data_IF_282020047429
#
_entry.id   IF_282020047429
#
_cell.length_a   1.000
_cell.length_b   1.000
_cell.length_c   1.000
_cell.angle_alpha   90.00
_cell.angle_beta   90.00
_cell.angle_gamma   90.00
#
_symmetry.space_group_name_H-M   'P 1'
#
loop_
_entity.id
_entity.type
_entity.pdbx_description
1 polymer ?
#
# COMPACT_ATOMS: atom_id res chain seq x y z
N UNK A 1 5.25 21.23 1.48
CA UNK A 1 4.36 19.40 1.99
C UNK A 1 5.06 19.93 3.58
N UNK A 2 4.20 19.80 4.35
CA UNK A 2 3.78 19.36 6.10
C UNK A 2 5.34 18.10 6.11
N UNK A 3 6.02 18.86 7.26
CA UNK A 3 6.48 17.54 8.09
C UNK A 3 5.85 16.69 8.29
N UNK A 4 4.57 16.86 8.60
CA UNK A 4 3.47 15.56 9.04
C UNK A 4 3.24 14.63 7.84
N UNK A 5 3.45 14.99 6.54
CA UNK A 5 3.58 13.73 5.50
C UNK A 5 4.57 12.83 5.49
N UNK A 6 5.47 13.40 5.80
CA UNK A 6 7.09 12.86 5.71
C UNK A 6 7.31 11.32 6.64
N UNK A 7 6.27 11.61 8.09
CA UNK A 7 6.25 11.00 9.13
C UNK A 7 5.74 9.14 8.48
N UNK A 8 6.53 8.06 8.80
CA UNK A 8 6.52 6.42 8.87
C UNK A 8 5.37 6.57 9.45
N UNK A 9 4.45 5.42 8.92
CA UNK A 9 3.12 5.24 9.79
C UNK A 9 3.51 4.48 11.13
N UNK A 10 4.65 4.59 11.92
CA UNK A 10 4.93 3.84 12.76
C UNK A 10 4.91 5.10 14.05
N UNK A 11 5.89 6.09 13.11
CA UNK A 11 5.93 7.31 13.78
C UNK A 11 4.58 8.47 13.80
N UNK A 12 3.71 8.24 13.05
CA UNK A 12 2.41 8.72 12.91
C UNK A 12 1.50 8.24 14.12
N UNK A 13 1.19 6.80 14.18
CA UNK A 13 0.93 6.39 15.43
C UNK A 13 1.63 6.57 16.32
N UNK A 14 2.75 6.75 16.87
CA UNK A 14 3.14 7.07 18.18
C UNK A 14 3.06 8.82 18.74
N UNK A 15 2.70 9.49 17.42
CA UNK A 15 2.54 10.96 17.39
C UNK A 15 1.21 11.14 17.70
N UNK A 16 -0.29 10.37 17.40
CA UNK A 16 -1.55 10.70 17.69
C UNK A 16 -1.80 9.88 19.22
N UNK A 17 -1.02 9.07 19.63
CA UNK A 17 -0.82 8.36 20.60
C UNK A 17 0.05 9.43 21.84
N UNK A 18 0.71 10.03 21.83
CA UNK A 18 1.35 11.10 22.24
C UNK A 18 1.21 12.68 22.20
N UNK A 19 -0.33 13.13 21.57
CA UNK A 19 -1.14 13.88 21.12
C UNK A 19 -0.41 14.64 20.48
N UNK A 20 0.88 15.25 20.00
CA UNK A 20 2.02 15.63 19.40
C UNK A 20 1.51 16.61 18.35
N UNK A 21 0.00 15.96 17.86
CA UNK A 21 -0.57 16.67 16.78
C UNK A 21 -1.85 15.61 16.78
N UNK A 22 -2.82 15.69 16.15
CA UNK A 22 -4.62 15.36 15.91
C UNK A 22 -4.62 15.01 14.92
N UNK A 23 -5.26 13.75 14.92
CA UNK A 23 -5.90 12.95 13.57
C UNK A 23 -6.58 13.93 12.59
N UNK A 24 -7.48 14.99 13.36
CA UNK A 24 -7.45 15.91 11.75
C UNK A 24 -6.22 16.67 11.43
N UNK A 25 -5.38 17.19 12.07
CA UNK A 25 -4.34 17.83 11.35
C UNK A 25 -3.63 17.01 10.69
N UNK A 26 -2.82 15.15 10.73
CA UNK A 26 -2.73 14.75 9.94
C UNK A 26 -3.25 14.41 8.96
N UNK A 27 -4.43 14.27 8.99
CA UNK A 27 -5.54 13.65 8.42
C UNK A 27 -5.47 15.16 6.76
N UNK A 28 -5.78 16.19 7.53
CA UNK A 28 -5.41 17.60 6.70
C UNK A 28 -4.65 17.88 5.43
N UNK A 29 -3.10 17.31 6.69
CA UNK A 29 -1.97 17.42 5.95
C UNK A 29 -1.66 16.61 4.25
N UNK A 30 -2.29 15.37 4.62
CA UNK A 30 -2.24 14.61 3.64
C UNK A 30 -3.45 15.07 2.75
N UNK A 31 -4.24 15.38 2.74
CA UNK A 31 -6.04 15.71 2.20
C UNK A 31 -4.62 17.26 1.06
N UNK A 32 -4.29 18.18 1.80
CA UNK A 32 -3.32 19.10 1.11
C UNK A 32 -2.34 18.64 -0.05
N UNK A 33 -1.42 17.78 0.54
CA UNK A 33 -0.27 17.49 -0.17
C UNK A 33 -0.97 16.67 -1.43
N UNK A 34 -2.11 15.84 -1.30
CA UNK A 34 -2.67 15.21 -2.71
C UNK A 34 -3.20 16.13 -3.84
N UNK A 35 -3.95 17.04 -3.11
CA UNK A 35 -4.59 18.37 -4.28
C UNK A 35 -3.38 18.96 -4.66
N UNK A 36 -1.75 19.03 -4.18
CA UNK A 36 -1.10 19.83 -4.48
C UNK A 36 -0.03 18.81 -5.49
N UNK A 37 0.11 17.27 -5.17
CA UNK A 37 0.95 16.52 -6.15
C UNK A 37 0.44 16.00 -6.80
N UNK A 38 -1.22 15.34 -6.53
CA UNK A 38 -2.10 14.05 -7.76
C UNK A 38 -2.06 14.92 -9.48
N UNK A 39 -2.11 16.34 -9.61
CA UNK A 39 -2.49 16.67 -10.86
C UNK A 39 -1.39 16.50 -11.80
N UNK A 40 -0.20 16.34 -11.10
CA UNK A 40 1.04 15.99 -12.06
C UNK A 40 1.49 14.31 -11.61
N UNK A 41 1.08 14.01 -10.76
CA UNK A 41 1.19 11.98 -10.81
C UNK A 41 -0.15 10.96 -11.07
N UNK A 42 -1.29 11.62 -10.75
CA UNK A 42 -2.12 11.17 -11.10
C UNK A 42 -2.34 9.58 -10.43
N UNK A 43 -1.74 9.76 -9.18
CA UNK A 43 -1.67 8.57 -8.63
C UNK A 43 -3.23 8.02 -7.54
N UNK A 44 -4.11 9.49 -7.35
CA UNK A 44 -5.08 9.11 -6.81
C UNK A 44 -6.33 8.92 -8.26
N UNK A 45 -7.18 8.60 -8.22
CA UNK A 45 -8.64 8.77 -9.20
C UNK A 45 -9.94 8.93 -8.70
N UNK A 46 -9.59 8.75 -7.19
CA UNK A 46 -10.90 9.41 -6.65
C UNK A 46 -10.51 10.01 -5.00
N UNK A 47 -10.41 11.13 -4.71
CA UNK A 47 -10.50 11.26 -2.94
C UNK A 47 -11.40 11.37 -1.90
N UNK A 48 -11.41 11.50 -0.87
CA UNK A 48 -12.57 11.21 -0.11
C UNK A 48 -12.53 11.94 1.52
N UNK A 49 -11.78 13.11 0.69
CA UNK A 49 -11.98 14.39 2.07
C UNK A 49 -12.67 14.54 3.27
N UNK A 50 -13.88 14.98 2.68
CA UNK A 50 -15.00 14.85 4.07
C UNK A 50 -15.24 13.79 4.56
N UNK A 51 -15.10 12.63 3.97
CA UNK A 51 -15.05 11.42 4.53
C UNK A 51 -14.22 10.98 5.86
N UNK A 52 -12.83 11.58 5.03
CA UNK A 52 -11.55 11.12 5.73
C UNK A 52 -11.78 12.01 6.66
N UNK A 53 -11.67 13.23 6.68
CA UNK A 53 -11.95 14.63 7.71
C UNK A 53 -13.26 13.95 9.19
N UNK A 54 -14.19 13.30 8.68
CA UNK A 54 -15.07 13.30 9.76
C UNK A 54 -14.84 11.70 10.17
N UNK A 55 -13.78 11.13 9.53
CA UNK A 55 -12.97 10.15 10.18
C UNK A 55 -12.20 10.53 11.37
N UNK A 56 -11.55 11.33 10.91
CA UNK A 56 -10.25 11.62 11.55
C UNK A 56 -10.79 12.45 13.15
N UNK A 57 -11.59 13.36 12.89
CA UNK A 57 -12.43 13.94 14.55
C UNK A 57 -12.98 13.15 15.42
N UNK A 58 -13.58 11.77 14.46
CA UNK A 58 -13.66 10.85 15.57
C UNK A 58 -13.08 10.52 16.11
N UNK A 59 -11.66 9.30 15.75
CA UNK A 59 -10.63 9.17 15.92
C UNK A 59 -10.24 9.93 16.80
N UNK A 60 -10.14 11.44 16.75
CA UNK A 60 -9.66 12.69 17.61
C UNK A 60 -10.71 12.17 19.07
N UNK A 61 -11.38 12.19 19.31
CA UNK A 61 -12.64 11.84 19.98
C UNK A 61 -12.19 10.75 21.03
N UNK A 62 -12.03 9.44 19.87
CA UNK A 62 -11.54 8.33 20.59
C UNK A 62 -10.22 8.12 21.28
N UNK A 63 -9.44 8.65 20.56
CA UNK A 63 -8.22 9.10 21.37
C UNK A 63 -8.26 9.96 22.59
N UNK A 64 -8.89 10.85 23.10
CA UNK A 64 -9.28 11.90 23.76
C UNK A 64 -9.97 11.18 24.76
N UNK A 65 -10.66 9.88 24.96
CA UNK A 65 -10.73 8.96 25.75
C UNK A 65 -9.88 8.13 26.45
N UNK A 66 -9.01 7.76 25.64
CA UNK A 66 -8.55 6.51 25.97
C UNK A 66 -8.72 5.24 25.33
N UNK A 67 -9.65 5.15 24.27
CA UNK A 67 -10.15 4.23 23.42
C UNK A 67 -9.42 4.16 21.82
N UNK A 68 -8.35 4.62 21.85
CA UNK A 68 -7.35 4.45 20.39
C UNK A 68 -7.41 2.64 19.71
N UNK A 69 -8.22 2.67 18.90
CA UNK A 69 -7.44 1.33 18.26
C UNK A 69 -6.26 1.01 17.52
N UNK A 70 -5.66 0.15 17.14
CA UNK A 70 -4.05 -0.16 16.52
C UNK A 70 -3.96 0.50 15.58
N UNK A 71 -4.52 1.13 14.53
CA UNK A 71 -4.53 2.06 13.47
C UNK A 71 -5.32 3.72 13.69
N UNK A 72 -5.38 4.10 14.29
CA UNK A 72 -6.73 4.73 15.03
C UNK A 72 -6.10 5.91 14.33
N UNK A 73 -6.19 6.54 13.85
CA UNK A 73 -6.62 8.07 12.91
C UNK A 73 -5.09 7.73 12.04
N UNK A 74 -5.01 6.82 11.35
CA UNK A 74 -4.28 6.73 10.44
C UNK A 74 -4.58 6.83 9.09
N UNK A 75 -4.05 8.06 7.86
CA UNK A 75 -4.35 7.82 6.45
C UNK A 75 -3.71 6.71 6.01
N UNK A 76 -4.74 6.19 5.15
CA UNK A 76 -4.22 5.51 4.11
C UNK A 76 -4.78 5.96 2.84
N UNK A 77 -4.32 5.27 1.59
CA UNK A 77 -4.37 4.92 0.20
C UNK A 77 -4.84 3.86 0.09
N UNK A 78 -6.02 3.39 -0.38
CA UNK A 78 -6.82 1.83 -1.08
C UNK A 78 -6.88 1.95 -2.47
N UNK A 79 -5.98 1.04 -3.16
CA UNK A 79 -5.79 0.29 -4.69
C UNK A 79 -7.29 0.51 -5.08
N UNK A 80 -8.12 0.75 -6.19
CA UNK A 80 -9.23 0.98 -6.89
C UNK A 80 -9.95 -0.36 -7.12
N UNK A 81 -9.33 -1.21 -7.13
CA UNK A 81 -9.94 -2.56 -6.78
C UNK A 81 -10.34 -3.26 -5.62
N UNK A 82 -10.21 -2.78 -4.40
CA UNK A 82 -10.79 -3.26 -3.03
C UNK A 82 -12.19 -2.43 -3.21
N UNK A 83 -13.51 -3.47 -2.98
CA UNK A 83 -14.88 -2.79 -2.87
C UNK A 83 -14.98 -1.85 -1.77
N UNK A 84 -15.16 -1.03 -1.94
CA UNK A 84 -15.69 0.19 -0.44
C UNK A 84 -16.79 0.57 -0.55
N UNK A 85 -17.44 -0.04 0.20
CA UNK A 85 -18.51 0.73 1.14
C UNK A 85 -18.89 2.42 0.40
N UNK A 86 -20.06 2.71 -0.35
CA UNK A 86 -20.38 4.15 -0.78
C UNK A 86 -19.10 4.83 -1.52
N UNK A 87 -18.23 3.99 -2.14
CA UNK A 87 -17.34 4.55 -2.63
C UNK A 87 -16.99 3.85 -4.09
N UNK A 88 -16.78 4.35 -5.02
CA UNK A 88 -16.51 3.98 -6.52
C UNK A 88 -15.44 2.89 -6.11
N UNK A 89 -15.34 2.21 -6.84
CA UNK A 89 -14.62 0.93 -6.93
C UNK A 89 -14.45 -0.26 -8.15
N UNK A 90 -13.94 0.45 -9.21
CA UNK A 90 -13.68 0.39 -10.79
C UNK A 90 -12.65 -0.04 -11.18
N UNK A 91 -11.78 -1.02 -10.35
CA UNK A 91 -10.47 -1.21 -10.87
C UNK A 91 -9.95 -0.77 -11.81
N UNK A 92 -10.23 0.96 -11.80
CA UNK A 92 -9.24 1.71 -12.94
C UNK A 92 -9.93 1.39 -14.36
N UNK A 93 -11.23 1.04 -14.70
CA UNK A 93 -12.00 0.17 -15.68
C UNK A 93 -13.20 1.09 -16.36
N UNK A 94 -13.68 1.59 -17.45
CA UNK A 94 -14.92 2.03 -17.99
C UNK A 94 -15.95 1.44 -18.08
N UNK A 95 -15.75 -0.39 -17.92
CA UNK A 95 -16.49 -1.29 -17.94
C UNK A 95 -17.20 -1.35 -16.37
N UNK A 96 -16.77 -1.03 -15.04
CA UNK A 96 -17.46 -0.42 -13.87
C UNK A 96 -17.71 0.60 -13.11
N UNK A 97 -17.08 1.77 -14.22
CA UNK A 97 -17.67 3.11 -14.14
C UNK A 97 -19.50 3.16 -13.90
N UNK A 98 -19.02 3.95 -12.55
CA UNK A 98 -20.13 3.92 -11.82
C UNK A 98 -20.27 3.10 -10.90
N UNK A 99 -19.53 1.79 -10.60
CA UNK A 99 -19.91 1.43 -9.39
C UNK A 99 -19.98 1.46 -8.24
N UNK A 100 -20.72 1.26 -7.48
CA UNK A 100 -20.52 1.82 -5.83
C UNK A 100 -20.73 0.85 -5.58
N UNK A 101 -20.17 -0.03 -4.34
CA UNK A 101 -20.12 -1.22 -3.91
C UNK A 101 -21.24 -1.17 -2.52
N UNK A 102 -22.11 -2.33 -2.42
CA UNK A 102 -23.02 -1.74 -0.95
C UNK A 102 -22.52 -2.47 -0.04
N UNK A 103 -21.66 -2.84 -0.66
CA UNK A 103 -20.57 -3.98 0.92
C UNK A 103 -18.53 -4.07 0.81
N UNK A 104 -17.91 -3.92 1.67
CA UNK A 104 -16.50 -3.45 2.01
C UNK A 104 -15.69 -4.72 1.56
N UNK A 105 -15.08 -4.55 1.30
CA UNK A 105 -13.93 -5.96 1.12
C UNK A 105 -13.58 -6.16 2.62
N UNK A 106 -12.68 -7.51 2.55
CA UNK A 106 -12.44 -8.19 3.98
C UNK A 106 -11.64 -7.04 4.58
N UNK A 107 -10.38 -6.93 3.44
CA UNK A 107 -9.20 -6.47 4.02
C UNK A 107 -9.82 -4.90 4.27
N UNK A 108 -9.89 -4.37 3.42
CA UNK A 108 -10.47 -2.50 3.81
C UNK A 108 -11.27 -2.75 5.19
N UNK A 109 -12.31 -3.80 5.84
CA UNK A 109 -13.72 -3.79 6.69
C UNK A 109 -12.04 -4.14 8.01
N UNK A 110 -11.22 -4.32 7.96
CA UNK A 110 -10.18 -5.05 9.09
C UNK A 110 -9.56 -3.78 9.12
N UNK A 111 -9.06 -3.20 8.53
CA UNK A 111 -8.53 -1.79 8.46
C UNK A 111 -9.21 -0.89 8.74
N UNK A 112 -10.45 -0.79 8.55
CA UNK A 112 -11.88 0.25 9.33
C UNK A 112 -11.82 0.07 10.54
N UNK A 113 -11.90 -1.37 11.03
CA UNK A 113 -11.83 -1.62 12.39
C UNK A 113 -10.98 -1.65 13.11
N UNK A 114 -9.84 -1.61 12.65
CA UNK A 114 -8.24 -0.63 13.75
C UNK A 114 -8.12 0.44 13.86
N UNK A 115 -9.21 1.08 13.06
CA UNK A 115 -8.88 2.65 13.20
C UNK A 115 -8.67 3.57 12.41
N UNK A 116 -8.05 3.38 10.65
CA UNK A 116 -7.53 3.70 9.93
C UNK A 116 -8.78 4.63 9.03
N UNK A 117 -8.06 5.44 8.05
CA UNK A 117 -8.96 6.42 7.89
C UNK A 117 -8.94 6.30 6.06
N UNK A 118 -9.56 6.65 5.64
CA UNK A 118 -9.80 6.64 3.78
C UNK A 118 -9.31 7.76 3.16
N UNK A 119 -7.93 7.87 2.38
CA UNK A 119 -8.25 9.04 1.85
C UNK A 119 -8.49 9.48 0.41
N UNK A 120 -8.63 8.04 -0.11
CA UNK A 120 -8.88 7.68 -1.32
C UNK A 120 -8.98 6.39 -2.22
N UNK A 121 -9.35 6.28 -3.41
CA UNK A 121 -9.06 5.44 -4.20
C UNK A 121 -7.95 5.81 -5.12
N UNK A 122 -6.77 4.71 -5.34
CA UNK A 122 -5.21 5.08 -5.66
C UNK A 122 -5.70 4.19 -7.73
N UNK A 123 -4.92 4.35 -8.46
CA UNK A 123 -5.14 4.52 -9.93
C UNK A 123 -3.72 2.86 -9.88
N UNK A 124 -4.56 2.61 -10.79
CA UNK A 124 -3.43 1.23 -11.00
C UNK A 124 -4.44 0.30 -12.50
N UNK A 125 -3.49 -0.41 -13.14
CA UNK A 125 -3.64 -0.58 -14.02
C UNK A 125 -5.07 -1.30 -14.13
N UNK A 126 -5.86 -1.34 -15.40
CA UNK A 126 -6.66 -1.60 -15.48
C UNK A 126 -6.96 -3.23 -15.14
N UNK A 127 -8.16 -3.61 -14.43
CA UNK A 127 -8.35 -4.73 -13.72
C UNK A 127 -7.11 -5.78 -13.40
N UNK A 128 -6.43 -4.66 -12.50
CA UNK A 128 -5.09 -5.29 -12.13
C UNK A 128 -3.80 -5.93 -13.37
N UNK A 129 -4.28 -5.90 -14.40
CA UNK A 129 -3.87 -6.26 -16.31
C UNK A 129 -2.64 -5.74 -16.68
N UNK A 130 -1.56 -5.47 -15.78
CA UNK A 130 -0.14 -3.94 -16.45
C UNK A 130 1.06 -4.47 -15.46
N UNK A 131 1.73 -3.99 -16.00
CA UNK A 131 3.29 -3.49 -14.77
C UNK A 131 3.99 -2.40 -14.89
N UNK A 132 3.14 -1.24 -15.24
CA UNK A 132 3.36 0.64 -15.67
C UNK A 132 2.49 0.86 -14.95
N UNK A 133 1.12 0.84 -15.17
CA UNK A 133 0.16 2.02 -14.58
C UNK A 133 -0.23 2.52 -15.72
N UNK A 134 0.16 2.54 -17.15
CA UNK A 134 -0.15 2.72 -18.34
C UNK A 134 -1.52 2.52 -18.98
N UNK A 135 -2.41 1.44 -18.52
CA UNK A 135 -3.31 0.83 -19.07
C UNK A 135 -4.64 1.42 -18.32
N UNK A 136 -4.69 2.35 -17.16
CA UNK A 136 -5.87 3.12 -16.52
C UNK A 136 -6.67 3.48 -17.47
N UNK A 137 -8.09 3.57 -17.41
CA UNK A 137 -9.21 4.01 -17.98
C UNK A 137 -8.68 6.39 -17.62
N UNK A 138 -8.53 6.02 -16.08
CA UNK A 138 -8.08 7.76 -16.10
C UNK A 138 -6.68 8.24 -16.09
N UNK A 139 -6.26 7.30 -17.26
CA UNK A 139 -4.77 7.83 -17.59
C UNK A 139 -3.71 7.70 -16.52
N UNK A 140 -2.61 7.62 -16.94
CA UNK A 140 -1.43 6.95 -16.85
C UNK A 140 -0.85 7.58 -15.50
N UNK A 141 -0.19 6.56 -14.22
CA UNK A 141 0.32 6.57 -12.90
C UNK A 141 1.60 7.51 -13.46
N UNK A 142 2.26 8.47 -13.00
CA UNK A 142 3.45 8.60 -13.58
C UNK A 142 4.32 8.84 -12.09
N UNK A 143 5.41 8.20 -11.87
CA UNK A 143 6.40 8.17 -10.64
C UNK A 143 7.00 9.09 -10.16
N UNK A 144 7.27 9.41 -8.86
CA UNK A 144 7.78 10.59 -8.62
C UNK A 144 8.93 10.99 -8.73
N UNK A 145 9.67 9.96 -9.04
CA UNK A 145 11.18 10.13 -9.30
C UNK A 145 11.26 10.53 -11.13
N UNK A 146 12.71 11.29 -11.26
CA UNK A 146 12.88 11.88 -11.97
C UNK A 146 14.13 11.40 -12.55
N UNK A 147 14.85 11.16 -13.96
CA UNK A 147 16.00 10.75 -14.55
C UNK A 147 16.75 11.93 -13.84
N UNK A 148 18.11 11.79 -13.66
CA UNK A 148 19.16 12.76 -13.46
C UNK A 148 20.15 12.61 -14.63
N UNK A 149 19.97 12.94 -15.42
CA UNK A 149 20.30 12.90 -16.96
C UNK A 149 19.67 13.89 -17.31
N UNK A 150 19.29 14.94 -17.26
CA UNK A 150 18.51 16.64 -17.24
C UNK A 150 17.10 16.64 -18.08
N UNK A 151 16.84 14.99 -18.54
CA UNK A 151 15.72 14.64 -19.07
C UNK A 151 14.03 15.28 -18.80
N UNK A 152 13.61 15.64 -19.65
CA UNK A 152 11.96 15.47 -18.91
C UNK A 152 11.20 14.53 -18.98
N UNK A 153 11.51 13.26 -19.16
CA UNK A 153 11.01 12.14 -19.14
C UNK A 153 10.20 11.49 -18.04
N UNK A 154 9.01 11.57 -18.12
CA UNK A 154 8.30 10.81 -17.19
C UNK A 154 8.21 9.38 -17.13
N UNK A 155 8.73 8.67 -16.01
CA UNK A 155 9.02 7.40 -15.66
C UNK A 155 7.69 7.08 -15.04
N UNK A 156 7.56 5.71 -15.63
CA UNK A 156 6.56 4.70 -15.11
C UNK A 156 6.89 4.74 -13.70
N UNK A 157 5.73 4.32 -12.31
CA UNK A 157 5.84 4.15 -11.13
C UNK A 157 6.11 2.01 -10.57
N UNK A 158 5.58 1.44 -12.46
CA UNK A 158 5.46 0.32 -12.02
C UNK A 158 3.84 -0.11 -11.88
N UNK A 159 3.37 -1.33 -11.90
CA UNK A 159 2.22 -1.87 -11.95
C UNK A 159 2.16 -3.13 -11.59
N UNK A 160 1.01 -3.44 -11.41
CA UNK A 160 -0.22 -2.80 -11.48
C UNK A 160 -0.89 -1.80 -10.51
N UNK A 161 0.00 -2.03 -9.08
CA UNK A 161 -0.34 -1.25 -8.00
C UNK A 161 0.36 0.51 -8.05
N UNK A 162 0.20 1.00 -9.25
CA UNK A 162 1.03 2.06 -9.66
C UNK A 162 0.58 3.33 -8.96
N UNK A 163 -0.41 3.38 -8.56
CA UNK A 163 -0.83 4.52 -7.64
C UNK A 163 -0.51 4.40 -6.25
N UNK A 164 -0.78 3.25 -5.87
CA UNK A 164 -0.38 2.66 -4.32
C UNK A 164 1.19 3.05 -4.24
N UNK A 165 1.99 2.69 -5.23
CA UNK A 165 3.71 3.15 -4.95
C UNK A 165 4.00 4.66 -5.17
N UNK A 166 3.17 5.19 -6.04
CA UNK A 166 3.41 6.67 -6.36
C UNK A 166 3.57 7.51 -5.07
N UNK A 167 1.88 7.37 -4.64
CA UNK A 167 1.41 7.74 -3.54
C UNK A 167 2.26 7.84 -2.25
N UNK A 168 2.33 6.38 -1.63
CA UNK A 168 3.55 6.52 -1.01
C UNK A 168 4.93 7.17 -1.46
N UNK A 169 5.51 6.90 -2.09
CA UNK A 169 6.79 7.44 -2.24
C UNK A 169 7.04 9.18 -2.71
N UNK A 170 5.35 9.62 -2.78
CA UNK A 170 5.46 10.74 -2.97
C UNK A 170 4.92 11.66 -1.63
N UNK A 171 4.84 11.24 -0.17
CA UNK A 171 4.46 11.37 0.73
C UNK A 171 2.50 11.77 0.54
N UNK A 172 1.89 11.07 -0.01
CA UNK A 172 0.71 11.57 -0.36
C UNK A 172 0.08 10.56 0.54
N UNK A 173 0.16 9.69 1.37
CA UNK A 173 -0.45 8.68 2.76
C UNK A 173 0.84 8.23 3.53
N UNK A 174 0.19 7.73 4.47
CA UNK A 174 1.32 6.73 5.26
C UNK A 174 1.39 5.25 4.70
N UNK A 175 0.54 5.02 4.34
CA UNK A 175 0.88 3.74 3.55
C UNK A 175 -0.72 3.28 2.43
N UNK A 176 -0.13 2.48 2.00
CA UNK A 176 -1.14 2.15 1.02
C UNK A 176 -1.62 0.36 0.84
N UNK A 177 -2.87 0.26 0.41
CA UNK A 177 -3.10 -1.18 0.27
C UNK A 177 -2.93 -1.70 -1.49
N UNK A 178 -2.45 -2.90 -1.60
CA UNK A 178 -2.06 -3.13 -2.91
C UNK A 178 -2.31 -4.53 -3.31
N UNK A 179 -2.55 -5.64 -4.50
CA UNK A 179 -2.49 -6.65 -4.61
C UNK A 179 -1.07 -6.95 -5.68
N UNK A 180 -0.89 -8.26 -5.67
CA UNK A 180 0.24 -9.34 -6.43
C UNK A 180 -0.65 -9.97 -7.04
N UNK A 181 -0.42 -10.45 -7.96
CA UNK A 181 -0.52 -11.69 -8.83
C UNK A 181 0.45 -11.80 -9.32
N UNK A 182 1.04 -11.28 -10.05
CA UNK A 182 2.54 -11.81 -10.69
C UNK A 182 3.63 -10.89 -10.32
N UNK A 183 3.44 -10.05 -9.54
CA UNK A 183 4.58 -9.13 -9.26
C UNK A 183 3.78 -7.64 -8.97
N UNK A 184 2.50 -7.23 -8.90
CA UNK A 184 1.77 -6.27 -8.71
C UNK A 184 1.98 -5.42 -7.48
N UNK A 185 2.54 -6.36 -6.53
CA UNK A 185 2.94 -5.17 -5.20
C UNK A 185 4.51 -4.56 -5.01
N UNK A 186 5.28 -5.86 -5.48
CA UNK A 186 6.68 -6.01 -5.44
C UNK A 186 7.53 -5.30 -6.32
N UNK A 187 7.11 -5.49 -8.12
CA UNK A 187 7.79 -4.68 -8.83
C UNK A 187 7.52 -3.28 -8.69
N UNK A 188 6.19 -2.70 -8.43
CA UNK A 188 6.18 -1.17 -8.84
C UNK A 188 6.91 -0.39 -7.44
N UNK A 189 7.07 -1.15 -6.16
CA UNK A 189 7.37 -1.04 -5.06
C UNK A 189 9.60 -0.54 -5.19
N UNK A 190 9.29 -1.49 -6.12
CA UNK A 190 11.18 -1.73 -5.90
C UNK A 190 11.23 -0.12 -6.88
N UNK A 191 10.66 -0.02 -8.16
CA UNK A 191 10.38 0.87 -9.46
C UNK A 191 10.43 2.25 -8.14
N UNK A 192 9.45 2.20 -7.16
CA UNK A 192 10.02 3.96 -6.37
C UNK A 192 10.12 4.15 -4.91
N UNK A 193 11.02 2.38 -5.00
CA UNK A 193 12.08 2.94 -3.31
C UNK A 193 11.13 2.87 -2.32
N UNK A 194 10.11 1.99 -2.32
CA UNK A 194 8.91 1.79 -1.32
C UNK A 194 9.28 0.23 -0.73
N UNK A 195 8.69 -0.25 0.54
CA UNK A 195 8.52 -1.63 0.63
C UNK A 195 7.20 -2.37 0.52
N UNK A 196 7.46 -3.44 -0.73
CA UNK A 196 6.01 -3.76 -0.66
C UNK A 196 6.25 -5.16 -0.30
N UNK A 197 5.51 -5.64 0.22
CA UNK A 197 4.98 -7.01 0.44
C UNK A 197 3.92 -7.94 -0.08
N UNK A 198 4.44 -8.56 -0.42
CA UNK A 198 2.95 -9.83 -0.82
C UNK A 198 3.15 -10.83 0.25
N UNK A 199 2.41 -10.72 1.14
CA UNK A 199 2.48 -12.16 2.25
C UNK A 199 2.11 -13.61 1.58
N UNK A 200 2.01 -14.51 1.68
CA UNK A 200 1.61 -15.71 1.68
C UNK A 200 -0.19 -16.13 0.91
N UNK A 201 -0.10 -16.55 -0.50
CA UNK A 201 -1.07 -16.78 -0.76
C UNK A 201 -2.09 -17.32 0.32
N UNK A 202 -3.82 -16.92 0.46
CA UNK A 202 -4.62 -16.84 1.62
C UNK A 202 -4.24 -16.54 2.85
N UNK A 203 -3.71 -15.47 3.05
CA UNK A 203 -2.99 -14.96 4.31
C UNK A 203 -4.10 -13.53 4.37
N UNK A 204 -4.73 -12.76 3.41
CA UNK A 204 -5.51 -11.84 3.77
C UNK A 204 -6.67 -12.08 2.35
N UNK A 205 -7.98 -12.34 2.76
CA UNK A 205 -8.96 -12.86 2.01
C UNK A 205 -9.21 -11.95 0.40
N UNK A 206 -9.72 -12.25 -0.32
CA UNK A 206 -9.46 -11.96 -1.98
C UNK A 206 -11.55 -11.61 -1.71
N UNK A 207 -12.09 -11.88 -0.91
CA UNK A 207 -13.49 -11.22 -0.48
C UNK A 207 -13.58 -9.29 -1.60
N UNK A 208 -14.28 -9.11 -2.09
CA UNK A 208 -14.55 -7.91 -2.50
C UNK A 208 -13.36 -7.66 -2.81
N UNK A 209 -12.01 -7.91 -3.27
CA UNK A 209 -11.15 -7.67 -4.21
C UNK A 209 -11.73 -7.94 -5.64
N UNK A 210 -11.34 -6.81 -6.90
CA UNK A 210 -12.14 -7.35 -8.02
C UNK A 210 -10.74 -8.24 -8.86
N UNK A 211 -11.25 -9.24 -8.93
CA UNK A 211 -9.99 -10.43 -9.28
C UNK A 211 -9.12 -9.82 -11.03
N UNK A 212 -7.95 -10.34 -10.41
CA UNK A 212 -7.11 -10.75 -11.95
C UNK A 212 -7.11 -12.19 -12.05
N UNK A 213 -6.21 -13.17 -11.63
CA UNK A 213 -6.14 -13.83 -11.54
C UNK A 213 -6.81 -14.99 -10.20
N UNK A 214 -7.76 -15.50 -9.64
CA UNK A 214 -7.87 -15.61 -8.71
C UNK A 214 -7.04 -16.96 -7.57
N UNK A 215 -6.63 -17.12 -8.20
CA UNK A 215 -5.67 -18.61 -7.65
C UNK A 215 -4.40 -18.08 -7.26
N UNK A 216 -4.03 -16.89 -8.03
CA UNK A 216 -2.75 -16.44 -7.53
C UNK A 216 -2.95 -14.57 -6.81
N UNK A 217 -3.99 -14.05 -7.35
CA UNK A 217 -4.38 -12.71 -6.25
C UNK A 217 -4.09 -12.72 -4.92
N UNK A 218 -3.50 -11.87 -4.09
CA UNK A 218 -2.74 -11.66 -2.60
C UNK A 218 -3.05 -10.60 -2.75
N UNK A 219 -3.54 -10.04 -2.03
CA UNK A 219 -3.49 -8.51 -1.06
C UNK A 219 -2.25 -8.37 0.20
N UNK A 220 -1.97 -7.12 -0.07
CA UNK A 220 -0.79 -7.14 0.52
C UNK A 220 -0.15 -5.31 0.98
N UNK A 221 0.64 -4.60 1.80
CA UNK A 221 0.31 -3.41 1.86
C UNK A 221 1.93 -2.86 1.08
N UNK A 222 1.75 -1.46 0.53
CA UNK A 222 3.24 -0.48 0.06
C UNK A 222 3.55 0.51 1.08
N UNK A 223 4.65 0.80 1.40
CA UNK A 223 5.07 1.39 2.68
C UNK A 223 6.13 2.22 2.70
N UNK A 224 6.59 3.02 3.44
CA UNK A 224 7.99 3.66 3.62
C UNK A 224 8.93 2.64 4.52
N UNK A 225 8.23 1.65 5.29
CA UNK A 225 9.41 1.13 6.34
C UNK A 225 9.28 -0.09 6.13
N UNK A 226 9.83 -1.30 6.56
CA UNK A 226 9.59 -2.95 6.93
C UNK A 226 8.58 -2.60 7.93
N UNK A 227 9.09 -1.72 8.75
CA UNK A 227 8.05 -2.10 10.56
C UNK A 227 6.75 -1.53 9.91
N UNK A 228 6.30 -0.35 8.91
CA UNK A 228 4.91 -0.30 8.97
C UNK A 228 4.44 -0.98 8.05
N UNK A 229 5.15 -1.90 7.00
CA UNK A 229 4.52 -2.88 6.33
C UNK A 229 3.99 -4.18 7.08
N UNK A 230 5.08 -4.53 8.23
CA UNK A 230 4.71 -4.98 9.33
C UNK A 230 3.13 -4.93 10.27
N UNK A 231 3.43 -3.84 10.48
CA UNK A 231 2.03 -2.56 11.05
C UNK A 231 0.81 -3.12 10.22
N UNK A 232 0.98 -2.63 8.86
CA UNK A 232 -0.43 -2.78 8.36
C UNK A 232 -0.97 -4.32 7.47
N UNK A 233 0.60 -5.38 7.38
CA UNK A 233 -0.40 -6.89 7.20
C UNK A 233 -1.21 -7.64 8.36
N UNK A 234 -0.42 -7.16 9.41
CA UNK A 234 -1.17 -7.70 10.94
C UNK A 234 -2.79 -7.25 10.88
N UNK A 235 -2.97 -6.13 10.21
CA UNK A 235 -4.20 -5.14 10.75
C UNK A 235 -4.90 -6.13 9.10
N UNK A 236 -4.21 -6.46 7.91
CA UNK A 236 -4.75 -6.49 6.57
C UNK A 236 -5.29 -7.91 6.63
N UNK A 237 -4.69 -9.10 7.46
CA UNK A 237 -4.93 -10.28 7.64
C UNK A 237 -5.81 -10.47 8.33
N UNK A 238 -6.50 -11.71 7.97
CA UNK A 238 -7.43 -12.30 9.01
C UNK A 238 -8.15 -13.97 8.32
N UNK A 239 -8.33 -14.96 8.89
CA UNK A 239 -8.83 -15.47 8.49
C UNK A 239 -10.97 -15.21 7.56
N UNK A 240 -11.38 -15.71 6.38
CA UNK A 240 -12.20 -15.26 6.58
C UNK A 240 -13.32 -16.46 5.49
N UNK A 241 -14.29 -16.69 6.18
CA UNK A 241 -15.11 -17.62 5.86
C UNK A 241 -15.53 -17.55 4.30
N UNK A 242 -15.73 -16.32 3.71
CA UNK A 242 -16.27 -15.90 2.42
C UNK A 242 -15.27 -16.33 1.60
N UNK A 243 -13.73 -16.51 1.55
CA UNK A 243 -12.80 -16.89 0.80
C UNK A 243 -12.30 -17.87 1.09
N UNK A 244 -12.92 -18.90 0.21
CA UNK A 244 -12.57 -20.52 0.61
C UNK A 244 -11.26 -21.06 0.50
N UNK A 245 -9.83 -20.23 0.30
CA UNK A 245 -9.16 -20.37 0.37
C UNK A 245 -7.98 -19.01 1.03
N UNK A 246 -8.47 -18.11 1.86
CA UNK A 246 -8.57 -17.54 3.18
C UNK A 246 -8.01 -19.10 4.40
N UNK A 247 -6.47 -18.85 5.02
CA UNK A 247 -5.83 -20.07 5.89
C UNK A 247 -6.46 -19.56 6.87
N UNK A 248 -7.34 -20.43 7.76
CA UNK A 248 -7.12 -20.60 9.06
C UNK A 248 -6.05 -20.50 9.79
N UNK A 249 -5.55 -19.41 10.12
CA UNK A 249 -4.75 -20.04 11.16
C UNK A 249 -4.12 -18.12 11.85
N UNK A 250 -3.67 -18.57 12.84
CA UNK A 250 -3.31 -17.11 13.52
C UNK A 250 -2.32 -16.08 12.87
N UNK A 251 -2.87 -14.61 13.03
CA UNK A 251 -2.41 -13.66 12.42
C UNK A 251 -0.88 -13.59 13.89
N UNK A 252 0.37 -13.60 13.15
CA UNK A 252 1.43 -13.62 14.60
C UNK A 252 1.90 -12.00 14.54
N UNK A 253 2.38 -11.58 15.06
CA UNK A 253 2.80 -10.04 16.02
C UNK A 253 4.08 -10.07 15.16
N UNK A 254 3.59 -9.61 13.76
CA UNK A 254 4.88 -9.32 12.73
C UNK A 254 5.48 -8.06 12.83
N UNK A 255 5.17 -7.04 13.66
CA UNK A 255 5.80 -5.56 14.30
C UNK A 255 7.11 -6.45 15.43
N UNK A 256 6.75 -7.29 16.16
CA UNK A 256 7.58 -7.72 17.28
C UNK A 256 8.56 -8.23 16.72
N UNK A 257 8.94 -9.49 15.44
CA UNK A 257 9.93 -9.72 15.04
C UNK A 257 10.73 -8.63 13.80
N UNK A 258 10.23 -7.42 13.80
CA UNK A 258 11.36 -7.01 13.42
C UNK A 258 12.34 -6.20 14.09
N UNK A 259 13.57 -6.60 13.13
CA UNK A 259 14.72 -5.94 14.06
C UNK A 259 15.42 -7.35 14.71
N UNK A 260 14.75 -8.30 14.38
CA UNK A 260 15.31 -9.77 15.08
C UNK A 260 16.43 -10.04 14.83
N UNK A 261 17.20 -10.97 15.60
CA UNK A 261 18.57 -12.17 14.38
C UNK A 261 18.07 -12.71 13.32
N UNK A 262 18.61 -12.82 12.15
CA UNK A 262 18.32 -13.92 11.40
C UNK A 262 19.10 -14.72 11.05
N UNK A 263 20.31 -14.62 11.93
CA UNK A 263 21.32 -15.49 12.35
C UNK A 263 20.67 -17.00 12.25
N UNK A 264 21.58 -18.10 11.21
CA UNK A 264 21.12 -18.87 10.67
C UNK A 264 19.93 -19.61 10.22
N UNK A 265 19.23 -18.37 9.30
CA UNK A 265 18.16 -18.83 8.23
C UNK A 265 18.86 -19.28 7.79
N UNK A 266 18.13 -20.88 6.49
CA UNK A 266 18.93 -20.44 5.38
C UNK A 266 18.09 -20.15 4.21
N UNK A 267 18.88 -18.99 3.56
CA UNK A 267 17.84 -18.09 2.84
C UNK A 267 18.29 -19.12 1.39
N UNK A 268 17.63 -19.36 0.30
CA UNK A 268 17.89 -19.43 -1.01
C UNK A 268 18.09 -18.45 -1.89
N UNK A 269 18.83 -18.85 -2.79
CA UNK A 269 18.13 -17.54 -4.47
C UNK A 269 18.22 -18.36 -5.64
N UNK A 270 17.09 -18.26 -6.11
CA UNK A 270 16.69 -19.53 -7.13
C UNK A 270 17.63 -18.57 -8.29
N UNK A 271 18.28 -19.86 -9.26
CA UNK A 271 19.00 -19.44 -10.30
C UNK A 271 17.97 -19.09 -11.51
N UNK A 272 17.01 -19.44 -11.27
CA UNK A 272 15.33 -19.00 -12.43
C UNK A 272 15.28 -17.36 -12.29
N UNK A 273 15.53 -16.90 -11.24
CA UNK A 273 15.35 -15.47 -11.23
C UNK A 273 16.51 -14.51 -12.12
N UNK A 274 17.38 -14.71 -12.61
CA UNK A 274 18.85 -14.59 -13.34
C UNK A 274 18.46 -15.19 -14.88
N UNK A 275 18.16 -14.12 -15.16
CA UNK A 275 18.05 -14.16 -16.85
C UNK A 275 19.04 -13.74 -18.03
N UNK A 276 19.30 -14.04 -19.21
CA UNK A 276 19.95 -13.14 -19.77
C UNK A 276 19.56 -12.08 -20.57
N UNK A 277 20.67 -11.25 -20.28
CA UNK A 277 20.22 -9.87 -20.80
C UNK A 277 20.08 -8.60 -19.59
N UNK A 278 20.46 -9.41 -18.11
CA UNK A 278 20.04 -8.66 -17.34
C UNK A 278 21.26 -7.43 -17.33
N UNK A 279 20.72 -6.35 -16.84
CA UNK A 279 21.58 -5.23 -16.75
C UNK A 279 22.60 -5.45 -16.00
N UNK A 280 24.06 -5.20 -15.68
CA UNK A 280 25.08 -5.42 -15.08
C UNK A 280 24.65 -4.71 -13.40
N UNK A 281 23.94 -3.51 -13.93
CA UNK A 281 23.69 -2.90 -12.58
C UNK A 281 22.81 -3.71 -11.46
N UNK A 282 21.65 -4.49 -11.88
CA UNK A 282 20.78 -5.17 -11.36
C UNK A 282 21.65 -6.47 -11.14
N UNK A 283 22.84 -7.14 -11.34
CA UNK A 283 23.39 -8.19 -10.87
C UNK A 283 24.31 -7.87 -10.16
N UNK A 284 24.72 -6.61 -9.89
CA UNK A 284 25.20 -5.89 -8.76
C UNK A 284 24.56 -5.87 -7.62
N UNK A 285 23.29 -5.31 -7.74
CA UNK A 285 22.52 -5.17 -6.76
C UNK A 285 21.88 -6.87 -6.26
N UNK A 286 21.89 -7.74 -6.82
CA UNK A 286 21.48 -9.10 -6.45
C UNK A 286 22.73 -9.66 -5.31
N UNK A 287 24.05 -8.94 -5.96
CA UNK A 287 25.23 -9.31 -5.22
C UNK A 287 25.12 -8.83 -3.77
N UNK A 288 24.96 -7.89 -4.00
CA UNK A 288 24.87 -7.15 -2.98
C UNK A 288 24.12 -7.17 -1.65
N UNK A 289 23.02 -7.39 -2.29
CA UNK A 289 21.82 -8.13 -1.17
C UNK A 289 22.20 -9.58 -0.90
N UNK A 290 22.65 -10.61 -1.30
CA UNK A 290 22.62 -11.57 -1.11
C UNK A 290 24.49 -11.59 0.20
N UNK A 291 25.28 -10.29 -0.21
CA UNK A 291 26.39 -10.06 0.67
C UNK A 291 25.48 -9.95 2.24
N UNK A 292 25.04 -8.35 2.15
CA UNK A 292 24.23 -8.29 3.34
C UNK A 292 23.59 -9.29 3.88
N UNK A 293 22.39 -10.62 3.95
CA UNK A 293 22.32 -11.60 4.44
C UNK A 293 23.17 -12.80 4.60
N UNK A 294 24.47 -12.75 4.24
CA UNK A 294 25.55 -13.17 4.44
C UNK A 294 26.14 -12.99 6.00
N UNK A 295 26.87 -11.49 5.51
CA UNK A 295 26.43 -10.79 7.29
C UNK A 295 25.93 -10.69 8.07
N UNK A 296 24.75 -10.51 8.23
CA UNK A 296 23.81 -11.20 9.13
C UNK A 296 23.45 -12.17 9.47
N UNK A 297 24.32 -13.47 9.13
CA UNK A 297 24.68 -14.88 9.65
C UNK A 297 23.75 -15.79 8.67
#
# INVERSE_FOLDING_TARGET
MSELTKLTLAEAREGLKSKSFTAKELTQAFIDAIEAGNPALNAYVATTAERALAQAAESDARIGRGEARPLEGLPLGVKDLFCTRGVHSQACSHILDGFEPTYESTVTQNLWDAGAIMLGKLNMDEFAMGSSNETSYYGPCISPWRRNDGSNAKLVPGGSSGGSAAAVAADLCLAATATDTGGSIRQPAAFTGTVGLKPTYGRCSRWGIIAFASSLDQAGPITKTVRDAAIMLRHMASHDPKDSTSVDAPVPDYEAEVGQSIKGLRVGVPKEYRVEGMAAEIEELWQKGIAWLKDAG
#
